data_IF_331166235282
#
_entry.id   IF_331166235282
#
_cell.length_a   1.000
_cell.length_b   1.000
_cell.length_c   1.000
_cell.angle_alpha   90.00
_cell.angle_beta   90.00
_cell.angle_gamma   90.00
#
_symmetry.space_group_name_H-M   'P 1'
#
loop_
_entity.id
_entity.type
_entity.pdbx_description
1 polymer ?
#
# COMPACT_ATOMS: atom_id res chain seq x y z
N UNK A 1 2.64 -12.66 71.61
CA UNK A 1 2.60 -11.09 71.15
C UNK A 1 2.83 -11.38 69.36
N UNK A 2 2.66 -11.18 68.70
CA UNK A 2 3.11 -11.20 67.10
C UNK A 2 1.58 -10.37 66.61
N UNK A 3 1.88 -9.12 66.60
CA UNK A 3 1.60 -7.78 65.93
C UNK A 3 1.26 -8.44 64.29
N UNK A 4 0.19 -8.53 63.41
CA UNK A 4 -0.20 -8.89 62.10
C UNK A 4 -0.31 -7.86 61.35
N UNK A 5 0.86 -7.01 60.82
CA UNK A 5 0.88 -6.44 60.08
C UNK A 5 0.07 -6.19 58.27
N UNK A 6 -1.03 -5.84 58.78
CA UNK A 6 -2.21 -5.65 57.93
C UNK A 6 -1.71 -4.83 56.54
N UNK A 7 -1.26 -6.13 55.37
CA UNK A 7 -0.82 -5.73 53.80
C UNK A 7 -1.82 -3.97 53.66
N UNK A 8 -1.16 -3.08 53.66
CA UNK A 8 -2.56 -1.98 52.82
C UNK A 8 -3.41 -2.64 51.52
N UNK A 9 -4.84 -2.89 51.95
CA UNK A 9 -5.69 -3.12 50.76
C UNK A 9 -5.07 -2.58 49.59
N UNK A 10 -5.39 -2.98 48.41
CA UNK A 10 -5.00 -2.04 47.09
C UNK A 10 -6.42 -1.23 47.15
N UNK A 11 -6.20 0.31 47.24
CA UNK A 11 -7.36 1.38 46.86
C UNK A 11 -7.47 1.43 45.43
N UNK A 12 -8.53 0.20 45.03
CA UNK A 12 -8.67 0.67 43.87
C UNK A 12 -9.60 1.94 43.60
N UNK A 13 -9.32 3.10 43.60
CA UNK A 13 -9.34 4.49 43.14
C UNK A 13 -10.49 3.93 41.65
N UNK A 14 -11.53 3.67 41.68
CA UNK A 14 -12.05 3.52 40.41
C UNK A 14 -12.21 5.33 40.13
N UNK A 15 -11.48 5.79 40.02
CA UNK A 15 -11.87 6.99 38.87
C UNK A 15 -12.22 6.83 37.81
N UNK A 16 -13.26 7.25 37.03
CA UNK A 16 -13.57 6.53 35.58
C UNK A 16 -12.57 7.28 34.35
N UNK A 17 -12.18 6.25 34.05
CA UNK A 17 -11.10 6.79 32.71
C UNK A 17 -11.97 7.27 31.44
N UNK A 18 -11.52 8.68 31.22
CA UNK A 18 -12.56 9.34 30.45
C UNK A 18 -11.10 9.88 29.25
N UNK A 19 -11.50 8.64 27.98
CA UNK A 19 -10.52 8.72 26.90
C UNK A 19 -11.66 8.99 25.70
N UNK A 20 -10.96 10.09 24.91
CA UNK A 20 -11.76 11.12 23.74
C UNK A 20 -11.88 10.29 22.41
N UNK A 21 -12.73 10.09 22.18
CA UNK A 21 -13.26 8.93 21.02
C UNK A 21 -12.35 9.17 19.88
N UNK A 22 -11.49 10.11 19.31
CA UNK A 22 -10.89 10.92 18.55
C UNK A 22 -9.65 10.21 18.99
N UNK A 23 -9.20 9.39 20.36
CA UNK A 23 -7.91 8.89 20.50
C UNK A 23 -7.70 7.25 20.17
N UNK A 24 -8.85 6.69 20.60
CA UNK A 24 -9.55 5.84 20.21
C UNK A 24 -9.09 5.34 18.50
N UNK A 25 -9.61 6.69 17.55
CA UNK A 25 -9.45 6.26 16.10
C UNK A 25 -7.72 6.40 15.70
N UNK A 26 -7.30 7.40 16.41
CA UNK A 26 -5.79 7.38 15.98
C UNK A 26 -4.96 5.97 16.75
N UNK A 27 -5.39 5.66 17.99
CA UNK A 27 -4.69 4.73 18.56
C UNK A 27 -5.22 2.93 17.60
N UNK A 28 -6.40 3.26 17.48
CA UNK A 28 -6.42 1.90 15.96
C UNK A 28 -6.45 2.05 14.72
N UNK A 29 -5.73 3.34 13.99
CA UNK A 29 -5.12 3.55 13.10
C UNK A 29 -3.33 3.38 13.40
N UNK A 30 -2.87 3.61 13.80
CA UNK A 30 -1.37 3.09 14.24
C UNK A 30 -1.23 1.74 14.89
N UNK A 31 -2.25 1.14 15.49
CA UNK A 31 -2.39 -0.20 15.50
C UNK A 31 -1.48 -0.80 14.10
N UNK A 32 -2.08 -0.36 13.21
CA UNK A 32 -1.83 -1.29 11.77
C UNK A 32 -0.40 -0.98 11.54
N UNK A 33 0.55 0.26 12.00
CA UNK A 33 1.59 -0.17 11.68
C UNK A 33 2.44 -1.51 12.38
N UNK A 34 3.42 -1.79 11.65
CA UNK A 34 4.64 -3.35 12.07
C UNK A 34 5.79 -2.73 12.24
N UNK A 35 5.64 -3.07 13.62
CA UNK A 35 6.87 -3.03 14.78
C UNK A 35 6.81 -3.39 16.03
N UNK A 36 8.00 -3.54 16.63
CA UNK A 36 8.46 -4.34 17.83
C UNK A 36 7.70 -3.59 19.11
N UNK A 37 7.64 -2.37 19.07
CA UNK A 37 7.07 -1.45 20.13
C UNK A 37 5.52 -0.78 20.11
N UNK A 38 4.76 -2.07 19.02
CA UNK A 38 3.55 -1.80 18.54
C UNK A 38 2.48 -1.11 19.73
N UNK A 39 2.32 -2.47 20.53
CA UNK A 39 1.34 -2.18 21.37
C UNK A 39 2.23 -1.00 22.52
N UNK A 40 2.85 -1.37 23.14
CA UNK A 40 4.25 -0.61 24.29
C UNK A 40 3.88 0.87 24.12
N UNK A 41 3.58 1.38 22.49
CA UNK A 41 3.64 2.86 22.42
C UNK A 41 2.10 3.40 22.66
N UNK A 42 1.15 2.66 22.26
CA UNK A 42 -0.25 2.83 21.84
C UNK A 42 -0.69 3.26 23.54
N UNK A 43 0.06 1.84 24.70
CA UNK A 43 -0.20 1.96 25.67
C UNK A 43 0.35 2.82 26.48
N UNK A 44 1.00 3.41 26.10
CA UNK A 44 2.15 4.86 27.24
C UNK A 44 0.95 5.79 26.78
N UNK A 45 0.96 5.91 25.61
CA UNK A 45 -0.27 7.23 25.13
C UNK A 45 -1.19 7.27 25.93
N UNK A 46 -1.83 5.92 25.90
CA UNK A 46 -3.36 6.00 26.56
C UNK A 46 -3.33 5.89 27.55
N UNK A 47 -2.49 5.19 28.77
CA UNK A 47 -2.58 5.39 29.89
C UNK A 47 -2.07 7.00 30.30
N UNK A 48 -0.85 8.19 29.58
CA UNK A 48 -0.68 9.28 30.15
C UNK A 48 -2.04 10.29 29.58
N UNK A 49 -2.90 9.47 28.96
CA UNK A 49 -4.16 10.43 28.59
C UNK A 49 -4.91 10.24 29.95
N UNK A 50 -5.11 8.75 29.94
CA UNK A 50 -6.12 8.52 30.98
C UNK A 50 -5.60 9.25 32.30
N UNK A 51 -4.46 9.39 32.38
CA UNK A 51 -3.96 10.07 33.81
C UNK A 51 -3.95 11.67 33.44
N UNK A 52 -4.81 12.35 32.48
CA UNK A 52 -4.43 13.68 32.33
C UNK A 52 -3.86 14.41 31.35
N UNK A 53 -2.81 13.86 30.99
CA UNK A 53 -1.69 14.50 30.23
C UNK A 53 -2.00 13.99 28.64
N UNK A 54 -2.85 15.12 28.48
CA UNK A 54 -3.16 15.55 26.87
C UNK A 54 -2.21 15.52 25.71
N UNK A 55 -1.25 16.06 26.70
CA UNK A 55 0.21 16.46 25.38
C UNK A 55 0.88 15.25 24.62
N UNK A 56 0.29 13.98 25.44
CA UNK A 56 1.29 12.97 24.80
C UNK A 56 0.66 12.08 23.31
N UNK A 57 -0.96 13.48 22.96
CA UNK A 57 -1.07 12.66 21.96
C UNK A 57 -1.02 13.73 20.58
N UNK A 58 -0.09 14.93 21.11
CA UNK A 58 -0.12 15.93 20.25
C UNK A 58 1.16 15.76 19.62
N UNK A 59 1.30 15.81 18.71
CA UNK A 59 2.75 16.57 17.62
C UNK A 59 3.81 16.97 18.49
N UNK A 60 3.58 17.95 19.40
CA UNK A 60 4.58 18.40 19.97
C UNK A 60 5.25 17.44 21.31
N UNK A 61 4.74 16.82 21.52
CA UNK A 61 5.40 15.86 22.45
C UNK A 61 5.86 14.31 21.35
N UNK A 62 6.79 13.75 22.53
CA UNK A 62 7.64 12.70 21.57
C UNK A 62 6.82 11.11 21.42
N UNK A 63 6.01 11.12 22.50
CA UNK A 63 4.86 9.58 22.15
C UNK A 63 3.93 10.19 20.80
N UNK A 64 3.09 11.39 21.07
CA UNK A 64 2.41 12.14 19.78
C UNK A 64 2.84 12.22 18.74
N UNK A 65 4.34 12.50 18.34
CA UNK A 65 5.08 13.07 17.33
C UNK A 65 5.59 11.75 16.60
N UNK A 66 5.63 10.30 17.08
CA UNK A 66 5.93 9.13 16.82
C UNK A 66 4.45 8.56 16.42
N UNK A 67 3.71 8.68 17.02
CA UNK A 67 1.93 8.16 16.62
C UNK A 67 1.41 8.61 15.36
N UNK A 68 1.66 10.15 15.47
CA UNK A 68 1.48 10.89 13.80
C UNK A 68 1.75 10.24 12.79
N UNK A 69 3.42 9.91 12.72
CA UNK A 69 4.47 9.50 12.05
C UNK A 69 3.87 8.09 11.46
N UNK A 70 3.65 7.35 12.70
CA UNK A 70 2.84 6.40 11.93
C UNK A 70 1.82 5.82 11.43
N UNK A 71 0.65 6.53 11.93
CA UNK A 71 -0.49 7.13 11.05
C UNK A 71 -0.27 7.56 9.72
N UNK A 72 0.64 8.43 9.27
CA UNK A 72 1.30 8.98 8.22
C UNK A 72 1.68 7.46 7.09
N UNK A 73 2.28 7.08 8.03
CA UNK A 73 3.20 6.02 7.41
C UNK A 73 2.03 4.67 6.82
N UNK A 74 1.32 4.33 7.97
CA UNK A 74 -0.20 3.74 7.82
C UNK A 74 -1.16 4.38 6.57
N UNK A 75 -1.46 5.42 6.38
CA UNK A 75 -2.15 5.89 5.47
C UNK A 75 -1.54 5.92 3.71
N UNK A 76 0.00 6.08 3.82
CA UNK A 76 0.71 5.97 2.88
C UNK A 76 0.96 4.62 1.95
N UNK A 77 0.74 3.99 2.91
CA UNK A 77 0.56 2.31 2.37
C UNK A 77 -0.94 2.13 2.23
N UNK A 78 -1.92 2.37 2.86
CA UNK A 78 -3.53 2.37 2.14
C UNK A 78 -3.61 2.79 0.93
N UNK A 79 -2.67 4.33 0.76
CA UNK A 79 -2.35 4.44 -0.61
C UNK A 79 -1.93 3.91 -1.95
N UNK A 80 -0.85 3.75 -1.24
CA UNK A 80 -0.47 2.64 -2.73
C UNK A 80 -0.76 1.53 -2.93
N UNK A 81 -1.70 0.79 -1.64
CA UNK A 81 -2.41 -0.50 -2.20
C UNK A 81 -3.57 0.10 -2.77
N UNK A 82 -4.36 1.24 -2.88
CA UNK A 82 -5.12 1.86 -3.65
C UNK A 82 -4.61 2.34 -5.60
N UNK A 83 -3.72 2.61 -5.25
CA UNK A 83 -3.04 3.35 -7.09
C UNK A 83 -2.34 1.87 -7.33
N UNK A 84 -2.01 1.01 -6.81
CA UNK A 84 -0.69 -0.12 -7.34
C UNK A 84 -1.35 -1.34 -7.47
N UNK A 85 -2.86 -1.89 -6.90
CA UNK A 85 -3.39 -3.57 -6.48
C UNK A 85 -3.58 -3.14 -8.07
N UNK A 86 -3.24 -4.88 -8.82
CA UNK A 86 -3.67 -5.13 -10.04
C UNK A 86 -3.92 -6.34 -10.18
N UNK A 87 -5.20 -6.18 -10.86
CA UNK A 87 -6.53 -7.02 -10.69
C UNK A 87 -6.07 -7.75 -12.09
N UNK A 88 -6.29 -9.17 -11.61
CA UNK A 88 -5.66 -10.43 -13.25
C UNK A 88 -7.43 -11.18 -12.90
N UNK A 89 -7.92 -11.55 -13.92
CA UNK A 89 -8.84 -12.38 -14.20
C UNK A 89 -8.79 -13.88 -13.31
N UNK A 90 -9.14 -14.48 -12.70
CA UNK A 90 -9.11 -15.72 -11.79
C UNK A 90 -8.83 -16.95 -13.10
N UNK A 91 -9.85 -16.85 -14.08
CA UNK A 91 -9.86 -17.72 -15.57
C UNK A 91 -10.26 -19.16 -14.85
N UNK A 92 -11.71 -18.88 -13.58
CA UNK A 92 -11.90 -20.09 -13.25
C UNK A 92 -13.41 -20.08 -12.79
N UNK A 93 -14.42 -20.79 -13.14
CA UNK A 93 -15.87 -20.49 -13.06
C UNK A 93 -16.27 -20.86 -11.39
N UNK A 94 -15.74 -21.23 -10.53
CA UNK A 94 -15.82 -21.30 -9.16
C UNK A 94 -14.64 -20.53 -8.74
N UNK A 95 -14.19 -19.12 -9.02
CA UNK A 95 -13.22 -18.50 -8.60
C UNK A 95 -13.49 -17.40 -8.33
N UNK A 96 -13.65 -16.37 -7.57
CA UNK A 96 -13.70 -14.90 -7.57
C UNK A 96 -13.34 -14.23 -8.85
N UNK A 97 -13.49 -13.31 -9.69
CA UNK A 97 -13.96 -12.58 -10.95
C UNK A 97 -12.55 -12.10 -11.07
N UNK A 98 -11.76 -11.81 -10.13
CA UNK A 98 -10.70 -10.69 -10.06
C UNK A 98 -9.84 -10.90 -8.59
N UNK A 99 -8.73 -11.29 -9.21
CA UNK A 99 -7.81 -11.77 -8.04
C UNK A 99 -6.63 -10.60 -8.08
N UNK A 100 -6.17 -10.19 -7.09
CA UNK A 100 -5.20 -9.54 -6.51
C UNK A 100 -3.47 -10.05 -5.82
N UNK A 101 -2.22 -9.35 -6.24
CA UNK A 101 -1.24 -9.91 -5.46
C UNK A 101 -0.69 -8.66 -4.48
N UNK A 102 -1.17 -8.26 -3.32
CA UNK A 102 0.21 -7.22 -2.71
C UNK A 102 0.86 -7.70 -1.85
N UNK A 103 1.76 -7.33 -1.29
CA UNK A 103 2.69 -7.46 -0.28
C UNK A 103 2.90 -5.62 0.38
N UNK A 104 2.08 -5.91 1.64
CA UNK A 104 2.24 -4.53 2.29
C UNK A 104 3.16 -4.30 3.28
N UNK A 105 3.76 -3.32 3.50
CA UNK A 105 4.53 -2.91 4.56
C UNK A 105 4.07 -3.50 6.35
N UNK A 106 2.61 -2.75 6.23
CA UNK A 106 1.81 -2.38 7.53
C UNK A 106 0.24 -3.42 7.37
N UNK A 107 -0.33 -3.53 8.63
CA UNK A 107 -1.36 -4.33 8.65
C UNK A 107 -2.92 -3.09 7.96
N UNK A 108 -3.14 -3.08 6.68
CA UNK A 108 -3.68 -2.06 5.84
C UNK A 108 -4.82 -2.81 5.33
N UNK A 109 -4.63 -3.92 5.10
CA UNK A 109 -5.97 -4.69 4.07
C UNK A 109 -7.39 -4.37 4.68
N UNK A 110 -7.65 -4.72 5.59
CA UNK A 110 -9.05 -4.79 6.65
C UNK A 110 -9.67 -3.24 6.11
N UNK A 111 -8.97 -1.92 6.49
CA UNK A 111 -8.85 -0.23 6.40
C UNK A 111 -8.71 -0.18 4.85
N UNK A 112 -8.52 -0.89 4.55
CA UNK A 112 -8.59 -0.50 2.93
C UNK A 112 -9.29 -1.04 1.68
N UNK A 113 -9.46 -2.27 1.88
CA UNK A 113 -10.58 -3.01 1.11
C UNK A 113 -11.69 -2.42 0.80
N UNK A 114 -12.56 -1.44 1.83
CA UNK A 114 -14.13 -1.18 1.34
C UNK A 114 -14.01 -0.09 -0.01
N UNK A 115 -12.67 0.42 -0.09
CA UNK A 115 -13.08 1.28 -0.73
C UNK A 115 -12.95 0.41 -2.32
N UNK A 116 -12.11 -0.53 -2.44
CA UNK A 116 -12.16 -2.06 -3.62
C UNK A 116 -13.96 -2.26 -4.08
N UNK A 117 -14.08 -2.59 -2.25
CA UNK A 117 -16.26 -2.62 -2.52
C UNK A 117 -16.88 -1.81 -3.02
N UNK A 118 -17.02 -0.73 -2.60
CA UNK A 118 -17.53 0.76 -3.26
C UNK A 118 -17.44 0.53 -4.50
N UNK A 119 -15.98 0.38 -5.28
CA UNK A 119 -15.53 0.92 -6.48
C UNK A 119 -16.25 -0.24 -7.33
N UNK A 120 -15.71 -1.53 -7.75
CA UNK A 120 -16.24 -2.70 -8.42
C UNK A 120 -17.66 -3.06 -7.98
N UNK A 121 -18.07 -2.50 -6.91
CA UNK A 121 -19.60 -2.86 -6.78
C UNK A 121 -20.09 -4.85 -6.45
N UNK A 122 -20.72 -5.50 -7.37
CA UNK A 122 -21.22 -6.56 -7.40
C UNK A 122 -20.12 -7.57 -7.77
N UNK A 123 -18.94 -7.15 -8.49
CA UNK A 123 -18.07 -8.40 -8.78
C UNK A 123 -17.16 -8.51 -7.74
N UNK A 124 -17.13 -10.40 -7.61
CA UNK A 124 -16.26 -10.68 -7.21
C UNK A 124 -14.70 -10.33 -6.97
N UNK A 125 -13.97 -10.36 -5.93
CA UNK A 125 -12.86 -9.69 -5.80
C UNK A 125 -11.79 -10.45 -4.78
N UNK A 126 -10.43 -10.95 -4.87
CA UNK A 126 -10.00 -11.35 -4.00
C UNK A 126 -8.59 -10.52 -3.65
N UNK A 127 -7.96 -10.26 -2.72
CA UNK A 127 -7.15 -9.58 -2.89
C UNK A 127 -6.05 -10.07 -1.55
N UNK A 128 -4.96 -10.97 -1.96
CA UNK A 128 -4.46 -11.67 -1.07
C UNK A 128 -2.84 -11.10 -1.02
N UNK A 129 -2.40 -10.99 0.44
CA UNK A 129 -1.04 -10.39 1.11
C UNK A 129 -0.50 -11.85 2.02
N UNK A 130 1.21 -11.89 1.79
CA UNK A 130 1.78 -13.07 2.93
C UNK A 130 1.26 -13.37 4.11
N UNK A 131 0.75 -12.43 4.23
CA UNK A 131 0.06 -12.92 6.30
C UNK A 131 -1.25 -12.77 5.93
N UNK A 132 -2.33 -11.77 5.37
CA UNK A 132 -3.69 -11.42 5.23
C UNK A 132 -4.09 -11.70 4.06
N UNK A 133 -5.87 -12.00 3.70
CA UNK A 133 -6.62 -11.89 2.37
C UNK A 133 -7.78 -11.19 2.94
N UNK A 134 -8.41 -10.64 1.64
CA UNK A 134 -9.99 -9.91 1.68
C UNK A 134 -10.05 -10.78 0.63
N UNK A 135 -11.57 -11.46 0.45
CA UNK A 135 -12.01 -11.85 -0.10
C UNK A 135 -13.53 -11.27 -0.22
N UNK A 136 -13.79 -10.38 -1.70
CA UNK A 136 -15.43 -9.83 -1.80
C UNK A 136 -16.36 -10.80 -2.25
N UNK A 137 -16.94 -11.21 -2.01
CA UNK A 137 -18.33 -11.94 -2.81
C UNK A 137 -19.09 -11.68 -3.29
N UNK A 138 -19.25 -9.55 -3.80
CA UNK A 138 -20.62 -8.96 -4.07
C UNK A 138 -21.38 -8.46 -2.70
N UNK A 139 -21.46 -9.11 -1.96
CA UNK A 139 -22.27 -8.79 -0.58
C UNK A 139 -21.63 -8.10 0.59
N UNK A 140 -20.53 -9.42 0.80
CA UNK A 140 -19.98 -9.48 2.53
C UNK A 140 -18.55 -9.50 1.76
N UNK A 141 -17.83 -8.98 3.04
CA UNK A 141 -16.25 -9.29 3.04
C UNK A 141 -15.42 -10.09 3.98
N UNK A 142 -15.02 -11.32 3.12
CA UNK A 142 -14.57 -12.36 4.20
C UNK A 142 -13.30 -11.81 4.41
N UNK A 143 -12.84 -11.54 5.46
CA UNK A 143 -11.63 -11.42 5.82
C UNK A 143 -10.70 -12.28 6.54
N UNK A 144 -9.47 -12.89 6.36
CA UNK A 144 -9.08 -13.82 6.30
C UNK A 144 -7.62 -14.01 7.06
N UNK A 145 -7.15 -14.48 8.54
CA UNK A 145 -5.55 -13.72 9.10
C UNK A 145 -5.46 -15.66 9.79
N UNK A 146 -4.19 -16.19 9.63
CA UNK A 146 -3.36 -16.07 8.19
C UNK A 146 -4.13 -16.24 7.39
N UNK A 147 -3.64 -16.00 6.00
CA UNK A 147 -4.13 -15.88 4.24
C UNK A 147 -4.45 -17.07 3.70
N UNK A 148 -5.04 -18.13 3.80
CA UNK A 148 -5.06 -19.38 3.26
C UNK A 148 -4.98 -20.25 2.07
N UNK A 149 -4.04 -20.44 1.77
CA UNK A 149 -3.04 -20.70 0.42
C UNK A 149 -3.30 -21.42 -0.49
N UNK A 150 -4.29 -21.84 -0.62
CA UNK A 150 -5.71 -21.77 -1.78
C UNK A 150 -5.68 -20.28 -2.44
N UNK A 151 -6.06 -19.02 -1.53
CA UNK A 151 -6.18 -18.20 -1.59
C UNK A 151 -4.93 -16.98 -2.41
N UNK A 152 -3.50 -17.52 -1.71
CA UNK A 152 -2.57 -17.06 -2.02
C UNK A 152 -1.76 -17.91 -3.45
N UNK A 153 -2.44 -18.82 -3.63
CA UNK A 153 -1.80 -19.32 -4.95
C UNK A 153 -2.49 -19.35 -5.85
N UNK A 154 -3.94 -18.79 -5.73
CA UNK A 154 -4.90 -18.10 -6.60
C UNK A 154 -4.39 -16.76 -7.32
N UNK A 155 -3.56 -15.75 -6.07
CA UNK A 155 -3.37 -14.68 -6.49
C UNK A 155 -1.94 -14.68 -6.85
N UNK A 156 -1.18 -15.42 -6.94
CA UNK A 156 -0.31 -15.30 -7.39
C UNK A 156 -0.19 -15.80 -8.77
N UNK A 157 -0.65 -16.86 -9.15
CA UNK A 157 -1.39 -17.44 -10.14
C UNK A 157 -1.96 -16.62 -11.17
N UNK A 158 -2.47 -15.22 -10.96
CA UNK A 158 -3.06 -14.30 -11.44
C UNK A 158 -2.92 -13.73 -12.75
N UNK A 159 -2.75 -14.11 -14.25
CA UNK A 159 -2.06 -13.62 -15.15
C UNK A 159 -2.51 -12.37 -15.59
N UNK A 160 -1.46 -11.85 -15.99
CA UNK A 160 -1.58 -10.13 -16.59
C UNK A 160 -1.36 -10.57 -17.81
N UNK A 161 -2.60 -11.04 -18.63
CA UNK A 161 -2.94 -11.39 -19.81
C UNK A 161 -2.71 -10.22 -20.94
N UNK A 162 -2.45 -8.61 -20.47
CA UNK A 162 -2.15 -7.56 -21.25
C UNK A 162 -0.73 -6.93 -20.87
N UNK A 163 0.34 -7.56 -20.23
CA UNK A 163 1.42 -7.45 -20.11
C UNK A 163 1.93 -6.82 -20.97
N UNK A 164 2.23 -7.50 -22.03
CA UNK A 164 3.83 -7.11 -23.34
C UNK A 164 2.84 -5.82 -24.06
N UNK A 165 1.55 -5.48 -24.32
CA UNK A 165 1.24 -4.71 -24.63
C UNK A 165 1.46 -3.36 -24.26
N UNK A 166 1.15 -3.37 -22.96
CA UNK A 166 1.61 -2.60 -21.72
C UNK A 166 2.77 -2.23 -21.47
N UNK A 167 3.73 -2.91 -21.79
CA UNK A 167 5.00 -2.58 -21.78
C UNK A 167 5.67 -2.28 -22.79
N UNK A 168 4.88 -2.17 -24.22
CA UNK A 168 5.60 -1.85 -25.20
C UNK A 168 4.83 -0.55 -25.42
N UNK A 169 3.84 -0.76 -25.12
CA UNK A 169 3.47 1.24 -24.97
C UNK A 169 4.33 2.44 -23.84
N UNK A 170 4.40 1.66 -22.65
CA UNK A 170 5.60 1.94 -21.91
C UNK A 170 6.75 2.28 -22.19
N UNK A 171 7.24 1.47 -22.95
CA UNK A 171 8.84 1.99 -23.40
C UNK A 171 8.66 2.87 -24.25
N UNK A 172 7.57 3.11 -25.37
CA UNK A 172 7.38 4.00 -26.27
C UNK A 172 7.31 5.40 -25.85
N UNK A 173 6.41 5.54 -24.49
CA UNK A 173 6.07 6.98 -23.86
C UNK A 173 7.29 7.39 -23.13
N UNK A 174 7.94 6.38 -22.88
CA UNK A 174 9.05 6.85 -21.44
C UNK A 174 10.45 8.05 -21.93
N UNK A 175 10.19 9.08 -21.43
CA UNK A 175 10.71 10.22 -21.74
C UNK A 175 12.49 9.99 -21.07
N UNK A 176 13.21 10.05 -21.23
CA UNK A 176 14.53 9.55 -20.23
C UNK A 176 14.65 11.06 -19.71
N UNK A 177 14.56 11.96 -20.42
CA UNK A 177 14.99 13.35 -19.71
C UNK A 177 13.93 13.89 -18.72
N UNK A 178 12.92 13.41 -18.61
CA UNK A 178 12.13 13.71 -17.27
C UNK A 178 11.76 12.54 -16.35
N UNK A 179 13.20 12.03 -16.30
CA UNK A 179 13.33 10.74 -15.00
C UNK A 179 13.88 11.57 -13.90
N UNK A 180 13.28 11.89 -12.98
CA UNK A 180 14.09 11.99 -11.52
C UNK A 180 13.70 10.49 -10.57
N UNK A 181 14.52 10.04 -10.70
CA UNK A 181 15.07 8.60 -9.69
C UNK A 181 14.49 8.77 -8.03
N UNK A 182 14.79 9.94 -7.45
CA UNK A 182 14.48 10.12 -6.25
C UNK A 182 12.80 10.26 -6.03
N UNK A 183 12.16 10.97 -6.29
CA UNK A 183 10.56 10.99 -6.89
C UNK A 183 10.34 9.53 -7.37
N UNK A 184 10.82 9.23 -8.19
CA UNK A 184 10.03 7.92 -8.72
C UNK A 184 9.84 6.75 -7.26
N UNK A 185 11.44 6.72 -7.13
CA UNK A 185 11.60 5.70 -6.24
C UNK A 185 10.80 6.38 -4.80
N UNK A 186 10.50 7.21 -4.32
CA UNK A 186 8.88 7.23 -3.38
C UNK A 186 7.95 7.46 -3.48
N UNK A 187 7.76 7.76 -5.10
CA UNK A 187 5.84 7.63 -5.59
C UNK A 187 5.73 5.63 -5.60
N UNK A 188 6.82 5.04 -6.14
CA UNK A 188 6.70 3.50 -6.40
C UNK A 188 7.94 3.18 -5.90
N UNK A 189 7.75 2.78 -4.72
CA UNK A 189 8.75 1.93 -3.89
C UNK A 189 9.61 0.64 -4.47
N UNK A 190 10.50 0.78 -4.49
CA UNK A 190 11.57 -0.38 -5.17
C UNK A 190 10.74 -1.95 -5.25
N UNK A 191 10.60 -2.64 -3.87
CA UNK A 191 9.72 -3.64 -3.46
C UNK A 191 8.28 -4.13 -4.87
N UNK A 192 7.74 -2.28 -5.08
CA UNK A 192 6.66 -3.31 -5.76
C UNK A 192 6.55 -3.26 -7.50
N UNK A 193 7.89 -3.73 -8.08
CA UNK A 193 8.59 -3.47 -9.04
C UNK A 193 8.42 -4.60 -9.11
N UNK A 194 8.52 -6.01 -8.41
CA UNK A 194 8.42 -7.01 -8.51
C UNK A 194 6.80 -7.45 -9.08
N UNK A 195 5.74 -6.70 -8.49
CA UNK A 195 4.60 -6.90 -8.62
C UNK A 195 3.65 -6.12 -9.94
N UNK A 196 4.64 -5.31 -10.65
CA UNK A 196 4.04 -4.54 -11.50
C UNK A 196 5.09 -5.22 -13.24
N UNK A 197 4.71 -5.64 -14.27
CA UNK A 197 4.73 -5.76 -15.22
C UNK A 197 6.11 -4.91 -15.36
N UNK A 198 5.94 -3.64 -15.43
CA UNK A 198 7.18 -2.67 -16.17
C UNK A 198 8.53 -3.15 -15.24
N UNK A 199 8.00 -3.18 -13.90
CA UNK A 199 9.03 -3.95 -12.95
C UNK A 199 10.63 -3.89 -13.66
N UNK A 200 10.32 -5.22 -14.55
CA UNK A 200 11.87 -5.79 -15.42
C UNK A 200 12.70 -4.66 -15.81
N UNK A 201 11.45 -3.74 -16.57
CA UNK A 201 12.17 -2.73 -17.53
C UNK A 201 12.89 -1.62 -16.89
N UNK A 202 12.26 -1.32 -15.33
CA UNK A 202 12.52 0.12 -14.77
C UNK A 202 14.14 0.28 -14.66
N UNK A 203 14.89 -0.86 -13.99
CA UNK A 203 16.71 -0.77 -13.96
C UNK A 203 16.94 -0.57 -15.46
N UNK A 204 16.81 -1.06 -16.25
CA UNK A 204 17.18 -1.17 -17.94
C UNK A 204 17.27 0.26 -18.39
N UNK A 205 16.18 1.20 -18.59
CA UNK A 205 15.40 2.14 -18.58
C UNK A 205 16.24 3.01 -18.16
N UNK A 206 16.35 2.64 -16.98
CA UNK A 206 17.09 4.36 -15.82
C UNK A 206 18.78 3.72 -16.60
N UNK A 207 19.29 2.94 -16.38
CA UNK A 207 20.71 2.69 -16.97
C UNK A 207 20.54 3.07 -18.41
N UNK A 208 20.28 2.74 -19.27
CA UNK A 208 19.51 3.87 -20.36
C UNK A 208 19.99 5.25 -20.68
N UNK A 209 19.11 5.46 -19.82
CA UNK A 209 19.06 7.03 -19.56
C UNK A 209 20.07 7.78 -18.95
N UNK A 210 20.91 6.84 -17.86
CA UNK A 210 22.03 7.21 -17.51
C UNK A 210 23.15 6.96 -18.52
N UNK A 211 23.00 6.25 -19.16
CA UNK A 211 24.42 5.94 -20.54
C UNK A 211 24.15 6.93 -21.90
N UNK A 212 23.51 8.10 -22.04
CA UNK A 212 23.21 9.26 -22.90
C UNK A 212 21.75 9.52 -23.33
N UNK A 213 20.89 8.98 -23.09
CA UNK A 213 19.19 8.95 -23.01
C UNK A 213 18.61 10.18 -22.92
N UNK A 214 19.10 11.02 -21.68
CA UNK A 214 18.86 12.19 -21.05
C UNK A 214 19.20 13.39 -22.47
N UNK A 215 20.14 12.99 -23.09
CA UNK A 215 20.61 14.41 -24.41
C UNK A 215 19.66 14.23 -25.33
N UNK A 216 18.83 13.04 -25.95
CA UNK A 216 18.17 12.74 -26.89
C UNK A 216 16.29 12.77 -26.90
N UNK A 217 16.01 12.92 -25.20
CA UNK A 217 14.61 13.00 -24.88
C UNK A 217 13.93 11.81 -25.67
N UNK A 218 14.17 10.74 -26.55
CA UNK A 218 13.52 9.61 -27.05
C UNK A 218 14.24 8.31 -26.95
N UNK A 219 13.34 7.27 -27.03
CA UNK A 219 14.33 5.78 -26.76
C UNK A 219 14.72 5.71 -28.23
N UNK A 220 15.89 5.20 -28.11
CA UNK A 220 16.60 4.70 -29.34
C UNK A 220 16.02 4.54 -30.17
N UNK A 221 14.89 2.95 -30.40
CA UNK A 221 14.16 2.47 -31.35
C UNK A 221 13.05 3.10 -32.11
N UNK A 222 13.13 4.81 -31.37
CA UNK A 222 12.08 5.68 -32.02
C UNK A 222 13.19 6.23 -32.81
N UNK A 223 14.13 6.66 -32.25
CA UNK A 223 15.24 7.28 -33.59
C UNK A 223 15.77 6.70 -34.07
N UNK A 224 15.46 5.51 -34.54
CA UNK A 224 16.20 4.92 -35.40
C UNK A 224 14.96 4.51 -36.67
N UNK A 225 13.51 4.73 -36.29
CA UNK A 225 12.54 4.83 -36.93
C UNK A 225 12.79 5.62 -38.69
N UNK A 226 12.63 5.66 -39.89
CA UNK A 226 12.59 6.59 -40.76
C UNK A 226 11.39 7.59 -40.94
N UNK A 227 11.04 8.77 -40.44
CA UNK A 227 10.23 9.39 -40.16
C UNK A 227 9.46 9.34 -41.45
N UNK A 228 8.18 9.46 -41.70
CA UNK A 228 7.09 10.17 -42.58
C UNK A 228 7.26 11.51 -42.74
N UNK A 229 8.04 11.74 -44.02
CA UNK A 229 7.88 13.21 -44.66
C UNK A 229 6.10 13.16 -44.93
N UNK A 230 5.55 14.08 -44.14
CA UNK A 230 4.24 15.02 -44.53
C UNK A 230 4.46 15.66 -45.32
N UNK A 231 4.92 15.88 -46.88
CA UNK A 231 4.69 16.66 -48.11
C UNK A 231 3.45 16.86 -48.89
N UNK A 232 2.73 18.17 -48.75
CA UNK A 232 1.63 18.08 -50.13
C UNK A 232 1.52 17.41 -51.08
N UNK A 233 0.97 17.14 -51.48
CA UNK A 233 0.49 16.15 -53.03
C UNK A 233 0.77 16.84 -53.91
N UNK A 234 1.96 16.77 -54.38
CA UNK A 234 2.37 16.95 -56.01
C UNK A 234 1.30 16.79 -57.27
N UNK A 235 0.68 17.93 -57.53
CA UNK A 235 -0.56 18.28 -58.21
C UNK A 235 0.73 17.68 -59.55
N UNK A 236 -0.08 17.02 -60.77
CA UNK A 236 0.61 16.81 -62.16
C UNK A 236 0.05 18.06 -63.12
N UNK A 237 0.55 18.45 -63.44
CA UNK A 237 0.95 18.92 -65.05
C UNK A 237 -0.52 18.41 -65.96
#
# INVERSE_FOLDING_TARGET
MFEQCAAPEPTISSSPIRIPRQLLGELESAARFRSHDRWSLLYRILWRVAQGDRAARLVGDVDGSELHARIKAVRREAHHLHAFVRFGPSGSDNAPDYVAWFEPAHDILPSAAPHFAERMGLHSWLIATPDDAVLWDGMAMHYANPCPLAWRQLAQGAQDHGTELWMTYYESTFNPARLNREVMQNNLPVRFWKNLPEGSLIPQLMSRARAGGQRDGQAERVANRPGKRIGPPRQPD
#
